data_IF_040374581068
#
_entry.id   IF_040374581068
#
_cell.length_a   1.000
_cell.length_b   1.000
_cell.length_c   1.000
_cell.angle_alpha   90.00
_cell.angle_beta   90.00
_cell.angle_gamma   90.00
#
_symmetry.space_group_name_H-M   'P 1'
#
loop_
_entity.id
_entity.type
_entity.pdbx_description
1 polymer ?
#
# COMPACT_ATOMS: atom_id res chain seq x y z
N UNK A 1 14.67 -0.13 3.60
CA UNK A 1 15.22 -0.20 2.27
C UNK A 1 15.50 -1.32 1.88
N UNK A 2 14.99 -1.64 0.77
CA UNK A 2 15.16 -3.11 0.02
C UNK A 2 17.34 -2.97 -0.60
N UNK A 3 17.67 -3.90 -0.75
CA UNK A 3 18.97 -4.06 -1.32
C UNK A 3 18.52 -3.35 -2.78
N UNK A 4 19.48 -2.26 -3.01
CA UNK A 4 19.53 -1.60 -4.82
C UNK A 4 18.37 -0.62 -4.37
N UNK A 5 17.33 -0.47 -3.72
CA UNK A 5 16.41 0.70 -3.66
C UNK A 5 17.07 2.21 -3.17
N UNK A 6 16.78 2.92 -3.78
CA UNK A 6 17.12 4.71 -3.33
C UNK A 6 17.19 4.62 -2.11
N UNK A 7 17.81 5.17 -1.33
CA UNK A 7 17.70 5.97 -0.06
C UNK A 7 17.65 7.19 0.38
N UNK A 8 17.35 8.13 -0.40
CA UNK A 8 17.19 9.30 -0.60
C UNK A 8 15.99 10.01 0.31
N UNK A 9 14.49 9.12 0.51
CA UNK A 9 13.79 9.81 1.29
C UNK A 9 13.38 8.26 1.85
N UNK A 10 12.28 8.24 2.81
CA UNK A 10 11.34 7.30 3.34
C UNK A 10 9.92 7.31 2.49
N UNK A 11 9.20 6.37 2.37
CA UNK A 11 7.76 6.17 2.16
C UNK A 11 7.03 7.24 2.63
N UNK A 12 6.93 7.01 4.04
CA UNK A 12 6.26 8.10 5.05
C UNK A 12 6.17 9.69 4.57
N UNK A 13 8.03 10.12 4.41
CA UNK A 13 8.51 11.31 3.65
C UNK A 13 7.85 11.82 2.10
N UNK A 14 8.32 10.62 1.34
CA UNK A 14 7.26 10.79 0.12
C UNK A 14 6.11 11.42 -0.05
N UNK A 15 5.37 10.81 1.00
CA UNK A 15 3.95 10.79 1.16
C UNK A 15 3.43 12.18 1.53
N UNK A 16 4.07 12.51 3.09
CA UNK A 16 3.92 13.56 3.50
C UNK A 16 4.17 14.90 2.31
N UNK A 17 5.60 14.75 1.76
CA UNK A 17 5.80 15.80 1.02
C UNK A 17 4.93 16.24 -0.19
N UNK A 18 4.60 15.21 -0.80
CA UNK A 18 3.50 15.13 -1.90
C UNK A 18 1.87 15.50 -1.24
N UNK A 19 1.69 15.00 -0.21
CA UNK A 19 0.54 15.94 0.28
C UNK A 19 0.36 17.10 1.05
N UNK A 20 1.49 17.54 1.45
CA UNK A 20 1.50 19.18 1.33
C UNK A 20 1.89 19.82 -0.08
N UNK A 21 2.37 19.44 -0.51
CA UNK A 21 2.37 20.08 -2.29
C UNK A 21 0.78 20.16 -2.97
N UNK A 22 -0.11 19.02 -2.38
CA UNK A 22 -1.35 19.28 -3.38
C UNK A 22 -1.83 19.86 -2.12
N UNK A 23 -1.64 20.82 -1.29
CA UNK A 23 -2.33 21.69 0.31
C UNK A 23 -3.36 20.62 0.79
N UNK A 24 -3.00 19.48 0.94
CA UNK A 24 -3.85 18.78 1.71
C UNK A 24 -2.98 18.14 3.11
N UNK A 25 -2.58 18.44 3.84
CA UNK A 25 -1.23 18.02 4.76
C UNK A 25 -1.43 16.86 5.74
N UNK A 26 -0.66 15.91 5.77
CA UNK A 26 -0.73 14.80 6.49
C UNK A 26 -0.25 14.72 7.77
N UNK A 27 -1.20 15.04 9.54
CA UNK A 27 -0.35 14.64 10.04
C UNK A 27 -0.36 13.20 11.39
N UNK A 28 1.13 13.19 11.59
CA UNK A 28 1.31 11.73 11.99
C UNK A 28 1.06 11.27 13.80
N UNK A 29 0.37 11.11 14.17
CA UNK A 29 0.01 10.85 15.44
C UNK A 29 1.35 10.88 16.48
N UNK A 30 1.51 11.24 17.35
CA UNK A 30 3.32 10.76 18.26
C UNK A 30 2.84 9.78 19.36
N UNK A 31 1.84 8.80 18.82
CA UNK A 31 1.67 7.59 19.77
C UNK A 31 0.96 6.61 18.56
N UNK A 32 1.45 6.64 16.97
CA UNK A 32 1.28 5.55 16.56
C UNK A 32 1.45 4.48 16.60
N UNK A 33 3.07 4.33 17.11
CA UNK A 33 3.67 3.15 17.69
C UNK A 33 3.25 2.07 18.32
N UNK A 34 3.34 0.99 18.02
CA UNK A 34 2.75 -0.20 18.54
C UNK A 34 0.94 -0.87 18.30
N UNK A 35 0.72 0.23 17.00
CA UNK A 35 -0.56 -0.28 16.33
C UNK A 35 -0.28 -1.43 15.26
N UNK A 36 -1.33 -2.00 15.16
CA UNK A 36 -1.28 -2.97 14.03
C UNK A 36 -2.56 -3.39 13.66
N UNK A 37 -2.76 -3.58 12.15
CA UNK A 37 -3.87 -3.77 11.18
C UNK A 37 -4.71 -5.24 11.78
N UNK A 38 -4.05 -6.08 12.25
CA UNK A 38 -4.52 -7.65 12.50
C UNK A 38 -4.19 -8.46 11.26
N UNK A 39 -4.01 -8.02 9.86
CA UNK A 39 -3.56 -8.76 8.84
C UNK A 39 -2.68 -10.11 9.07
N UNK A 40 -1.56 -9.78 10.15
CA UNK A 40 -0.67 -11.41 9.90
C UNK A 40 -1.51 -12.08 10.63
N UNK A 41 -1.94 -11.81 12.06
CA UNK A 41 -3.19 -12.75 13.12
C UNK A 41 -3.67 -13.43 12.51
N UNK A 42 -4.40 -12.56 11.33
CA UNK A 42 -5.84 -12.81 11.01
C UNK A 42 -5.92 -14.37 9.59
N UNK A 43 -4.71 -13.39 9.14
CA UNK A 43 -3.93 -14.63 7.93
C UNK A 43 -3.58 -16.09 8.28
N UNK A 44 -3.47 -16.37 9.65
CA UNK A 44 -2.97 -17.14 10.54
C UNK A 44 -4.42 -18.27 11.33
N UNK A 45 -5.37 -17.25 11.21
CA UNK A 45 -5.99 -18.01 12.16
C UNK A 45 -6.45 -17.43 14.14
N UNK A 46 -5.09 -16.18 14.19
CA UNK A 46 -5.13 -16.29 15.08
C UNK A 46 -5.87 -15.32 15.97
N UNK A 47 -7.41 -15.92 15.62
CA UNK A 47 -8.28 -14.64 16.63
C UNK A 47 -7.91 -13.51 17.48
N UNK A 48 -7.85 -14.12 18.08
CA UNK A 48 -7.56 -13.25 20.13
C UNK A 48 -6.70 -12.31 19.52
N UNK A 49 -5.20 -12.87 19.00
CA UNK A 49 -4.41 -11.49 18.78
C UNK A 49 -4.59 -10.66 17.91
N UNK A 50 -6.00 -10.93 16.82
CA UNK A 50 -6.06 -10.10 15.76
C UNK A 50 -7.10 -9.16 16.55
N UNK A 51 -7.87 -9.63 17.15
CA UNK A 51 -9.12 -8.80 18.06
C UNK A 51 -8.40 -7.74 19.07
N UNK A 52 -7.71 -8.35 19.70
CA UNK A 52 -6.51 -7.27 20.16
C UNK A 52 -6.08 -6.13 19.89
N UNK A 53 -5.04 -6.57 18.28
CA UNK A 53 -4.58 -5.73 17.43
C UNK A 53 -5.75 -4.38 17.11
N UNK A 54 -6.54 -5.06 16.51
CA UNK A 54 -7.70 -4.35 15.67
C UNK A 54 -8.86 -3.46 16.66
N UNK A 55 -8.59 -4.00 18.17
CA UNK A 55 -9.62 -3.29 18.76
C UNK A 55 -8.16 -1.74 19.75
N UNK A 56 -7.46 -1.96 19.50
CA UNK A 56 -6.27 -1.04 20.38
C UNK A 56 -6.24 -0.10 19.22
N UNK A 57 -5.93 -0.21 17.48
CA UNK A 57 -6.01 0.52 16.50
C UNK A 57 -7.07 0.84 16.03
N UNK A 58 -8.63 0.59 16.10
CA UNK A 58 -9.53 1.51 15.92
C UNK A 58 -9.71 2.14 16.61
N UNK A 59 -9.19 1.88 18.58
CA UNK A 59 -9.53 3.34 19.79
C UNK A 59 -8.84 4.41 19.25
N UNK A 60 -7.23 3.76 18.73
CA UNK A 60 -6.82 5.26 18.48
C UNK A 60 -7.00 5.92 17.34
N UNK A 61 -7.47 5.16 16.46
CA UNK A 61 -8.02 5.82 14.93
C UNK A 61 -9.30 6.93 15.38
N UNK A 62 -9.91 6.68 16.09
CA UNK A 62 -11.31 7.05 16.43
C UNK A 62 -10.40 8.36 17.20
N UNK A 63 -9.62 8.49 18.04
CA UNK A 63 -9.24 9.59 18.77
C UNK A 63 -8.55 10.65 17.43
N UNK A 64 -7.39 9.98 16.82
CA UNK A 64 -6.33 10.52 16.24
C UNK A 64 -7.52 11.46 15.12
N UNK A 65 -8.34 10.93 14.53
CA UNK A 65 -9.32 11.24 13.64
C UNK A 65 -10.29 12.50 13.91
N UNK A 66 -10.13 12.79 15.38
CA UNK A 66 -10.77 13.85 16.43
C UNK A 66 -12.39 13.17 16.16
N UNK A 67 -12.71 12.12 16.76
CA UNK A 67 -14.06 10.79 16.51
C UNK A 67 -14.46 11.22 15.23
N UNK A 68 -13.74 11.02 14.01
CA UNK A 68 -13.66 10.42 12.56
C UNK A 68 -14.55 12.09 11.78
N UNK A 69 -14.05 13.08 12.50
CA UNK A 69 -14.20 14.43 11.57
C UNK A 69 -12.97 14.44 10.49
N UNK A 70 -12.03 13.67 10.91
CA UNK A 70 -11.02 13.52 9.94
C UNK A 70 -10.78 12.31 8.88
N UNK A 71 -10.54 11.67 7.58
CA UNK A 71 -10.04 10.54 7.29
C UNK A 71 -8.81 10.04 7.60
N UNK A 72 -8.70 8.76 8.13
CA UNK A 72 -7.21 8.17 8.42
C UNK A 72 -6.86 7.60 6.98
N UNK A 73 -5.46 8.02 6.83
CA UNK A 73 -4.88 7.56 5.20
C UNK A 73 -4.08 6.08 5.87
N UNK A 74 -3.97 5.86 5.30
CA UNK A 74 -3.06 4.18 5.46
C UNK A 74 -2.25 3.88 4.18
N UNK A 75 -1.27 3.75 3.83
CA UNK A 75 0.23 3.50 3.66
C UNK A 75 0.00 2.33 2.55
N UNK A 76 -0.43 1.19 3.08
CA UNK A 76 -0.12 -0.11 2.98
C UNK A 76 -1.31 -0.99 2.76
N UNK A 77 -1.87 -1.24 1.07
CA UNK A 77 -2.91 -1.47 1.12
C UNK A 77 -3.55 -2.74 1.44
N UNK A 78 -2.50 -3.72 1.84
CA UNK A 78 -3.01 -4.69 2.94
C UNK A 78 -3.73 -4.66 4.01
N UNK A 79 -3.15 -3.37 4.98
CA UNK A 79 -3.62 -2.81 6.46
C UNK A 79 -4.83 -2.32 6.08
N UNK A 80 -4.82 -1.13 5.10
CA UNK A 80 -6.22 -0.64 4.78
C UNK A 80 -7.37 -1.99 4.65
N UNK A 81 -7.42 -2.97 3.92
CA UNK A 81 -7.71 -3.48 3.56
C UNK A 81 -8.17 -4.59 4.82
N UNK A 82 -7.16 -4.92 5.34
CA UNK A 82 -7.69 -5.29 6.68
C UNK A 82 -8.41 -4.94 8.04
N UNK A 83 -8.42 -3.28 7.72
CA UNK A 83 -8.85 -1.95 8.81
C UNK A 83 -10.31 -2.29 8.06
N UNK A 84 -10.76 -1.93 7.20
CA UNK A 84 -12.15 -2.16 6.53
C UNK A 84 -12.67 -3.47 6.74
N UNK A 85 -11.85 -4.28 6.86
CA UNK A 85 -12.80 -5.64 7.03
C UNK A 85 -12.84 -6.22 8.61
N UNK A 86 -12.71 -5.64 9.70
CA UNK A 86 -12.34 -5.84 10.96
C UNK A 86 -13.24 -5.97 11.55
N UNK A 87 -14.29 -5.10 11.47
CA UNK A 87 -15.54 -5.01 12.24
C UNK A 87 -16.07 -5.99 12.98
N UNK A 88 -16.20 -7.42 12.40
CA UNK A 88 -16.45 -8.40 12.91
C UNK A 88 -15.61 -8.54 14.55
N UNK A 89 -14.32 -8.58 14.57
CA UNK A 89 -13.40 -8.59 15.60
C UNK A 89 -13.33 -7.42 16.18
N UNK A 90 -14.45 -6.49 16.39
CA UNK A 90 -14.39 -5.73 17.55
C UNK A 90 -15.49 -5.71 18.45
N UNK A 91 -15.05 -5.17 19.59
CA UNK A 91 -15.99 -4.59 21.02
C UNK A 91 -17.17 -3.95 20.12
N UNK A 92 -18.21 -4.20 20.76
CA UNK A 92 -19.21 -3.26 20.48
C UNK A 92 -19.14 -1.49 20.29
N UNK A 93 -18.10 -1.54 21.68
CA UNK A 93 -18.08 -0.16 21.88
C UNK A 93 -17.14 0.27 20.52
N UNK A 94 -15.96 -0.57 20.07
CA UNK A 94 -15.57 -0.23 18.85
C UNK A 94 -16.06 -0.25 17.55
N UNK A 95 -16.95 -1.02 17.72
CA UNK A 95 -17.84 -1.36 16.32
C UNK A 95 -18.83 0.33 16.05
N UNK A 96 -18.97 0.85 17.27
CA UNK A 96 -19.55 2.38 16.89
C UNK A 96 -18.68 3.33 16.48
N UNK A 97 -17.50 3.25 17.14
CA UNK A 97 -16.67 4.22 16.68
C UNK A 97 -16.01 3.95 14.90
N UNK A 98 -15.71 2.82 14.71
CA UNK A 98 -15.81 1.92 13.65
C UNK A 98 -16.46 2.67 12.29
N UNK A 99 -17.68 2.35 12.72
CA UNK A 99 -18.96 2.80 11.83
C UNK A 99 -18.65 4.46 12.06
N UNK A 100 -17.74 4.91 12.39
CA UNK A 100 -17.59 6.55 11.88
C UNK A 100 -16.80 6.78 10.91
N UNK A 101 -16.14 6.01 11.48
CA UNK A 101 -14.26 6.21 10.48
C UNK A 101 -14.12 6.33 8.71
N UNK A 102 -13.48 7.37 8.43
CA UNK A 102 -13.48 7.19 6.98
C UNK A 102 -11.63 6.66 6.97
N UNK A 103 -11.40 5.43 6.67
CA UNK A 103 -10.24 4.30 6.14
C UNK A 103 -10.07 4.70 5.38
N UNK A 104 -9.31 5.91 4.54
CA UNK A 104 -8.60 5.76 2.96
C UNK A 104 -7.31 4.86 2.62
N UNK A 105 -6.98 3.92 2.00
CA UNK A 105 -5.72 3.71 1.38
C UNK A 105 -5.40 4.82 0.22
N UNK A 106 -3.53 5.17 0.78
CA UNK A 106 -2.98 5.67 -0.24
C UNK A 106 -3.26 5.77 -1.54
N UNK A 107 -3.96 4.94 -2.22
CA UNK A 107 -3.92 4.47 -3.17
C UNK A 107 -5.17 5.56 -4.04
N UNK A 108 -6.36 5.61 -2.83
CA UNK A 108 -7.36 6.34 -3.14
C UNK A 108 -6.87 8.05 -2.51
N UNK A 109 -6.25 8.52 -1.83
CA UNK A 109 -5.73 9.59 -1.36
C UNK A 109 -5.00 9.94 -2.56
N UNK A 110 -3.73 9.55 -2.96
CA UNK A 110 -2.85 9.49 -4.22
C UNK A 110 -3.74 10.16 -5.40
N UNK A 111 -4.65 9.58 -6.11
CA UNK A 111 -5.67 9.72 -6.97
C UNK A 111 -6.66 11.01 -6.16
N UNK A 112 -6.91 11.26 -5.10
CA UNK A 112 -7.48 12.50 -5.08
C UNK A 112 -6.77 13.73 -5.26
N UNK A 113 -5.50 13.82 -4.50
CA UNK A 113 -4.03 14.77 -4.71
C UNK A 113 -3.91 14.67 -6.27
N UNK A 114 -4.03 13.86 -7.19
CA UNK A 114 -3.65 14.00 -8.32
C UNK A 114 -4.14 15.70 -9.13
N UNK A 115 -5.01 15.30 -9.08
CA UNK A 115 -5.90 17.07 -9.88
C UNK A 115 -5.14 18.08 -9.08
N UNK A 116 -4.62 18.18 -7.90
CA UNK A 116 -4.06 19.29 -7.15
C UNK A 116 -2.19 19.47 -7.54
N UNK A 117 -1.69 18.40 -8.21
CA UNK A 117 -0.18 18.03 -8.12
C UNK A 117 -0.24 18.51 -9.35
N UNK A 118 1.24 19.24 -9.75
CA UNK A 118 1.57 19.48 -11.43
C UNK A 118 3.09 17.85 -11.20
N UNK A 119 2.19 17.77 -12.45
CA UNK A 119 3.05 16.86 -13.16
C UNK A 119 4.32 17.31 -13.57
N UNK A 120 5.53 17.66 -13.39
CA UNK A 120 6.82 17.94 -14.14
C UNK A 120 7.46 16.84 -15.63
N UNK A 121 7.59 15.84 -14.42
CA UNK A 121 7.96 15.28 -14.98
C UNK A 121 7.55 13.53 -15.58
N UNK A 122 7.97 12.36 -16.50
CA UNK A 122 6.98 10.94 -16.48
C UNK A 122 8.53 9.68 -16.50
N UNK A 123 8.18 8.77 -16.38
CA UNK A 123 9.43 7.95 -16.99
C UNK A 123 8.42 7.31 -18.16
N UNK A 124 9.59 7.36 -19.17
CA UNK A 124 9.21 6.35 -20.28
C UNK A 124 8.03 4.91 -20.01
N UNK A 125 8.86 4.19 -19.25
CA UNK A 125 7.92 2.88 -19.23
C UNK A 125 8.07 2.48 -17.63
N UNK A 126 6.91 2.26 -16.64
CA UNK A 126 7.10 1.63 -15.91
C UNK A 126 6.30 0.33 -15.56
N UNK A 127 6.38 -0.61 -14.77
CA UNK A 127 5.32 -1.75 -14.39
C UNK A 127 4.94 -1.23 -13.09
N UNK A 128 3.48 -1.75 -13.31
CA UNK A 128 2.71 -2.30 -12.03
C UNK A 128 2.29 -3.39 -11.46
N UNK A 129 2.84 -3.70 -10.28
CA UNK A 129 1.95 -5.36 -9.60
C UNK A 129 0.56 -4.43 -9.05
N UNK A 130 -0.72 -4.79 -9.18
CA UNK A 130 -1.71 -4.67 -8.48
C UNK A 130 -1.95 -5.24 -7.26
N UNK A 131 -1.14 -5.08 -5.98
CA UNK A 131 -1.54 -5.85 -4.51
C UNK A 131 -3.30 -6.23 -4.51
N UNK A 132 -3.59 -8.02 -4.24
CA UNK A 132 -4.65 -8.43 -3.89
C UNK A 132 -5.85 -8.02 -3.16
N UNK A 133 -4.88 -6.75 -2.34
CA UNK A 133 -5.94 -6.00 -1.54
C UNK A 133 -6.67 -4.85 -2.54
N UNK A 134 -5.87 -3.67 -2.81
CA UNK A 134 -6.03 -3.03 -4.00
C UNK A 134 -7.13 -3.94 -5.27
N UNK A 135 -7.14 -5.11 -5.17
CA UNK A 135 -7.87 -5.74 -6.45
C UNK A 135 -9.02 -5.93 -5.54
N UNK A 136 -8.96 -6.54 -4.90
CA UNK A 136 -10.31 -6.23 -3.37
C UNK A 136 -11.10 -5.37 -3.42
N UNK A 137 -10.11 -4.16 -2.96
CA UNK A 137 -10.96 -2.76 -2.98
C UNK A 137 -11.43 -2.13 -4.05
N UNK A 138 -10.91 -2.69 -5.17
CA UNK A 138 -11.36 -2.11 -6.43
C UNK A 138 -10.66 -0.67 -6.89
N UNK A 139 -9.57 -1.11 -6.73
CA UNK A 139 -8.63 0.68 -6.68
C UNK A 139 -7.85 0.43 -7.81
N UNK A 140 -7.89 -0.86 -8.33
CA UNK A 140 -6.81 -0.66 -9.95
C UNK A 140 -6.66 0.14 -10.50
N UNK A 141 -8.13 0.59 -10.73
CA UNK A 141 -8.40 2.05 -12.04
C UNK A 141 -7.35 3.34 -11.36
N UNK A 142 -7.63 3.36 -9.92
CA UNK A 142 -6.78 4.76 -9.36
C UNK A 142 -5.33 4.14 -9.20
N UNK A 143 -4.84 3.56 -8.98
CA UNK A 143 -3.78 3.25 -9.05
C UNK A 143 -2.75 3.34 -10.34
N UNK A 144 -3.34 3.01 -11.62
CA UNK A 144 -3.02 2.73 -12.76
C UNK A 144 -3.96 4.36 -13.57
N UNK A 145 -4.48 4.87 -12.65
CA UNK A 145 -4.36 6.57 -12.90
C UNK A 145 -3.64 6.96 -12.70
N UNK A 146 -2.94 7.03 -10.92
CA UNK A 146 -1.56 7.75 -10.22
C UNK A 146 -0.32 7.38 -11.80
N UNK A 147 -0.02 6.40 -11.98
CA UNK A 147 1.05 5.97 -12.26
C UNK A 147 0.74 6.55 -13.74
N UNK A 148 -0.09 6.77 -14.77
CA UNK A 148 -0.68 6.61 -16.16
C UNK A 148 -0.48 8.42 -16.00
N UNK A 149 -0.31 8.79 -14.64
CA UNK A 149 0.31 10.40 -15.11
C UNK A 149 1.77 10.83 -14.86
N UNK A 150 2.34 9.84 -14.04
CA UNK A 150 3.65 9.45 -13.97
C UNK A 150 4.91 8.86 -15.15
N UNK A 151 4.17 8.18 -16.29
CA UNK A 151 4.90 7.58 -17.00
C UNK A 151 3.83 7.49 -18.53
N UNK A 152 4.99 7.65 -19.33
CA UNK A 152 4.04 7.47 -21.08
C UNK A 152 3.38 6.16 -21.40
N UNK A 153 4.28 5.05 -20.55
CA UNK A 153 3.91 3.93 -20.53
C UNK A 153 3.60 3.64 -19.69
N UNK A 154 2.55 2.23 -18.78
CA UNK A 154 2.27 1.69 -17.55
C UNK A 154 2.19 0.38 -18.03
N UNK A 155 2.32 -0.44 -17.47
CA UNK A 155 2.44 -2.20 -17.73
C UNK A 155 2.01 -2.83 -16.64
N UNK A 156 0.63 -3.37 -16.73
CA UNK A 156 0.68 -4.09 -16.09
C UNK A 156 0.32 -5.32 -16.37
N UNK A 157 0.85 -6.25 -15.72
CA UNK A 157 1.38 -7.62 -16.25
C UNK A 157 -0.02 -8.90 -16.43
N UNK A 158 -0.31 -9.04 -17.07
CA UNK A 158 -1.01 -9.98 -17.40
C UNK A 158 -1.30 -11.17 -16.30
N UNK A 159 -0.15 -11.71 -16.06
CA UNK A 159 0.04 -12.85 -15.43
C UNK A 159 0.10 -11.70 -13.78
N UNK A 160 -0.19 -10.94 -13.50
CA UNK A 160 -0.16 -10.06 -12.26
C UNK A 160 -1.44 -10.75 -11.27
N UNK A 161 -0.52 -11.00 -10.34
CA UNK A 161 -1.47 -12.40 -9.23
C UNK A 161 -1.26 -12.07 -7.60
N UNK A 162 -1.35 -12.83 -6.78
CA UNK A 162 -1.09 -13.13 -5.98
C UNK A 162 0.40 -13.43 -5.31
N UNK A 163 1.30 -12.43 -5.20
CA UNK A 163 2.92 -12.38 -4.83
C UNK A 163 2.79 -13.51 -3.74
N UNK A 164 2.25 -14.50 -3.53
CA UNK A 164 2.67 -15.86 -2.41
C UNK A 164 2.83 -15.16 -0.83
N UNK A 165 2.97 -13.83 -0.13
CA UNK A 165 3.20 -13.33 0.79
C UNK A 165 2.74 -13.75 1.96
N UNK A 166 1.52 -13.65 1.36
CA UNK A 166 0.66 -14.04 2.96
C UNK A 166 0.57 -13.87 4.31
N UNK A 167 0.54 -12.43 4.14
CA UNK A 167 0.63 -12.24 6.01
C UNK A 167 2.37 -12.08 6.33
N UNK A 168 2.91 -13.03 6.59
CA UNK A 168 4.34 -13.21 6.91
C UNK A 168 4.96 -14.74 6.14
N UNK A 169 3.83 -15.28 5.57
CA UNK A 169 4.25 -16.38 5.04
C UNK A 169 5.69 -16.13 4.14
N UNK A 170 5.68 -15.66 3.36
CA UNK A 170 6.48 -15.00 2.41
C UNK A 170 7.95 -15.45 3.17
N UNK A 171 8.22 -15.19 4.16
CA UNK A 171 9.81 -14.60 4.98
C UNK A 171 9.87 -16.23 5.58
N UNK A 172 8.76 -17.33 5.83
CA UNK A 172 8.98 -18.49 6.30
C UNK A 172 9.18 -19.76 5.41
N UNK A 173 8.31 -19.04 4.29
CA UNK A 173 8.83 -20.45 3.01
C UNK A 173 8.45 -19.52 1.22
N UNK A 174 10.10 -19.11 1.26
CA UNK A 174 10.38 -18.13 0.20
C UNK A 174 10.04 -18.49 -1.36
N UNK A 175 9.70 -20.47 -1.60
CA UNK A 175 9.40 -20.71 -2.24
C UNK A 175 8.43 -20.49 -2.63
N UNK A 176 7.56 -20.19 -1.94
CA UNK A 176 6.04 -20.12 -1.96
C UNK A 176 5.84 -18.68 -2.96
N UNK A 177 6.61 -17.69 -2.20
CA UNK A 177 6.20 -16.24 -3.43
C UNK A 177 7.46 -16.72 -4.47
N UNK A 178 8.45 -17.49 -4.38
CA UNK A 178 9.09 -17.39 -6.00
C UNK A 178 7.98 -18.32 -6.69
N UNK A 179 7.51 -19.30 -6.52
CA UNK A 179 6.40 -20.38 -7.22
C UNK A 179 5.27 -19.12 -7.55
N UNK A 180 4.59 -18.48 -7.03
CA UNK A 180 3.21 -17.57 -6.97
C UNK A 180 3.75 -16.35 -7.92
N UNK A 181 5.10 -15.87 -7.91
CA UNK A 181 5.40 -14.75 -8.72
C UNK A 181 6.12 -15.26 -10.41
N UNK A 182 6.48 -16.47 -9.80
CA UNK A 182 6.83 -16.81 -11.62
C UNK A 182 6.18 -16.75 -12.96
N UNK A 183 5.16 -16.62 -13.13
CA UNK A 183 4.38 -16.19 -14.25
C UNK A 183 4.31 -14.92 -14.24
N UNK A 184 4.35 -13.92 -13.82
CA UNK A 184 4.30 -12.49 -13.38
C UNK A 184 5.95 -11.36 -14.16
N UNK A 185 6.91 -12.42 -13.27
CA UNK A 185 8.58 -12.47 -13.32
C UNK A 185 9.07 -12.82 -14.93
N UNK A 186 8.64 -13.83 -15.56
CA UNK A 186 8.77 -14.27 -16.64
C UNK A 186 8.26 -13.15 -17.43
N UNK A 187 7.06 -12.50 -17.64
CA UNK A 187 6.99 -11.17 -18.30
C UNK A 187 7.32 -10.20 -18.23
N UNK A 188 7.27 -9.75 -16.96
CA UNK A 188 8.07 -8.28 -16.62
C UNK A 188 9.83 -8.70 -17.44
N UNK A 189 10.39 -9.87 -17.23
CA UNK A 189 11.65 -9.89 -17.56
C UNK A 189 11.66 -9.88 -19.14
N UNK A 190 10.65 -10.05 -19.58
CA UNK A 190 10.63 -9.61 -21.16
C UNK A 190 10.48 -7.91 -21.42
N UNK A 191 10.13 -7.35 -20.82
CA UNK A 191 9.82 -5.94 -20.80
C UNK A 191 10.97 -5.12 -20.67
N UNK A 192 11.40 -4.28 -20.91
CA UNK A 192 12.87 -3.33 -20.32
C UNK A 192 11.10 -1.66 -20.27
N UNK A 193 11.83 -1.47 -18.82
CA UNK A 193 10.90 -0.52 -17.84
C UNK A 193 11.79 -0.08 -16.76
N UNK A 194 11.86 1.66 -16.55
CA UNK A 194 12.43 2.05 -16.03
C UNK A 194 12.47 2.00 -14.29
N UNK A 195 11.22 1.44 -14.50
CA UNK A 195 10.56 1.74 -12.64
C UNK A 195 9.67 0.53 -12.36
N UNK A 196 9.55 -0.11 -11.11
CA UNK A 196 8.54 -1.17 -10.94
C UNK A 196 8.06 -0.84 -9.53
N UNK A 197 6.57 -1.34 -9.04
CA UNK A 197 5.85 -0.05 -8.65
C UNK A 197 5.16 -1.07 -7.52
N UNK A 198 4.18 -1.29 -6.63
CA UNK A 198 3.31 -1.83 -5.93
C UNK A 198 3.33 -0.93 -5.10
N UNK A 199 1.77 -1.29 -4.24
CA UNK A 199 1.41 -0.81 -2.79
C UNK A 199 1.52 -1.60 -1.42
N UNK A 200 2.46 -2.10 -1.72
CA UNK A 200 2.66 -2.85 -0.22
C UNK A 200 4.17 -3.69 -0.26
N UNK A 201 5.12 -3.23 1.12
CA UNK A 201 6.41 -3.59 0.98
C UNK A 201 6.37 -5.27 1.11
N UNK A 202 5.32 -6.12 1.24
CA UNK A 202 5.69 -7.53 1.15
C UNK A 202 5.69 -7.96 -0.43
N UNK A 203 4.74 -7.18 -1.22
CA UNK A 203 4.79 -7.25 -2.85
C UNK A 203 5.87 -7.26 -3.18
N UNK A 204 6.71 -5.65 -2.93
CA UNK A 204 7.74 -5.47 -3.61
C UNK A 204 8.71 -6.43 -2.95
N UNK A 205 8.85 -6.92 -1.92
CA UNK A 205 10.03 -8.02 -1.72
C UNK A 205 9.70 -9.42 -2.40
N UNK A 206 8.82 -9.62 -2.45
CA UNK A 206 8.60 -10.73 -3.58
C UNK A 206 8.61 -10.83 -4.65
N UNK A 207 8.50 -9.82 -5.37
CA UNK A 207 8.46 -9.76 -6.68
C UNK A 207 9.99 -9.03 -7.23
N UNK A 208 11.09 -8.12 -5.91
CA UNK A 208 12.16 -8.01 -6.18
C UNK A 208 13.16 -9.43 -5.92
N UNK A 209 13.14 -10.38 -5.02
CA UNK A 209 13.64 -11.64 -5.33
C UNK A 209 13.17 -11.98 -6.62
N UNK A 210 11.97 -12.27 -7.10
CA UNK A 210 11.50 -12.81 -8.37
C UNK A 210 11.95 -12.80 -9.70
N UNK A 211 12.30 -11.15 -9.77
CA UNK A 211 12.47 -10.34 -10.87
C UNK A 211 14.08 -9.90 -11.05
N UNK A 212 14.77 -9.94 -10.16
CA UNK A 212 15.41 -9.36 -9.77
C UNK A 212 15.47 -7.44 -9.46
N UNK A 213 14.72 -6.91 -10.28
CA UNK A 213 14.64 -5.78 -10.33
C UNK A 213 14.15 -5.18 -9.29
N UNK A 214 14.29 -3.88 -8.96
CA UNK A 214 13.59 -3.63 -7.44
C UNK A 214 12.47 -2.84 -7.62
N UNK A 215 11.72 -3.28 -6.91
CA UNK A 215 10.33 -3.02 -6.90
C UNK A 215 10.20 -2.09 -5.46
N UNK A 216 9.15 -0.95 -5.29
CA UNK A 216 8.96 -0.32 -4.56
C UNK A 216 7.65 0.51 -4.46
N UNK A 217 7.68 1.43 -3.21
CA UNK A 217 5.79 2.00 -3.46
C UNK A 217 5.86 3.00 -4.63
N UNK A 218 4.45 2.94 -5.53
CA UNK A 218 3.91 4.23 -6.72
C UNK A 218 4.16 5.51 -5.99
N UNK A 219 4.28 5.08 -4.81
CA UNK A 219 4.43 7.28 -3.77
C UNK A 219 5.76 7.43 -4.02
N UNK A 220 6.78 6.95 -4.67
CA UNK A 220 8.05 7.35 -5.01
C UNK A 220 7.85 7.85 -6.52
N UNK A 221 7.30 7.00 -7.48
CA UNK A 221 6.99 7.65 -8.78
C UNK A 221 5.93 8.96 -8.52
N UNK A 222 4.92 8.68 -7.77
CA UNK A 222 3.81 10.32 -7.96
C UNK A 222 4.98 11.67 -7.18
N UNK A 223 5.97 11.22 -6.14
CA UNK A 223 6.39 12.36 -5.26
C UNK A 223 7.71 12.28 -6.65
N UNK A 224 8.33 12.06 -6.83
CA UNK A 224 9.55 12.33 -8.54
C UNK A 224 8.50 13.12 -9.40
N UNK A 225 7.72 12.72 -10.06
CA UNK A 225 6.84 13.19 -10.99
C UNK A 225 6.24 15.01 -10.52
N UNK A 226 6.20 14.52 -9.19
CA UNK A 226 5.65 15.96 -8.95
C UNK A 226 6.59 17.43 -8.27
N UNK A 227 8.03 17.10 -8.16
CA UNK A 227 8.79 17.45 -7.25
C UNK A 227 9.36 18.24 -8.57
#
# INVERSE_FOLDING_TARGET
>A
HLPGEPRDMTLVEALLRTAERAGAPLTIPGDVDGHCCGVPFSSKGYVDAQRETVNRTVASMWRWSGEGRLPVVVDTSPCTYGLRNCRAALTPENQRRFDGLVILDAVEYAAQLLPLLPIKRRQHRVVLHPVCSVVKMNLTPALELVARACAEEVVLPLDAGCCGFAGDRGWLLPELTASATAPEAREVLSCDAEGYYSSSRTCEIALTRATGRVYRSYLYLLEWATR
#
